data_IF_709042201569
#
_entry.id   IF_709042201569
#
_cell.length_a   1.000
_cell.length_b   1.000
_cell.length_c   1.000
_cell.angle_alpha   90.00
_cell.angle_beta   90.00
_cell.angle_gamma   90.00
#
_symmetry.space_group_name_H-M   'P 1'
#
loop_
_entity.id
_entity.type
_entity.pdbx_description
1 polymer ?
#
# COMPACT_ATOMS: atom_id res chain seq x y z
N UNK A 1 13.62 -25.68 -0.49
CA UNK A 1 13.69 -24.05 -0.43
C UNK A 1 12.20 -23.35 -0.13
N UNK A 2 12.37 -22.48 1.11
CA UNK A 2 11.03 -21.87 1.15
C UNK A 2 10.92 -20.62 0.42
N UNK A 3 9.77 -20.58 -0.34
CA UNK A 3 8.97 -19.07 -1.25
C UNK A 3 8.70 -18.09 0.07
N UNK A 4 9.10 -17.33 0.40
CA UNK A 4 9.27 -15.97 0.83
C UNK A 4 8.34 -15.10 0.41
N UNK A 5 8.41 -14.36 -0.88
CA UNK A 5 7.60 -13.71 -1.04
C UNK A 5 6.01 -14.16 -1.20
N UNK A 6 5.67 -15.73 -1.48
CA UNK A 6 4.20 -15.89 -1.11
C UNK A 6 3.96 -16.11 -0.04
N UNK A 7 4.85 -16.78 0.80
CA UNK A 7 3.95 -16.64 2.26
C UNK A 7 4.17 -15.31 2.99
N UNK A 8 4.48 -13.88 2.57
CA UNK A 8 4.78 -12.97 2.92
C UNK A 8 3.08 -12.22 2.71
N UNK A 9 2.77 -12.84 1.18
CA UNK A 9 1.82 -12.27 0.66
C UNK A 9 0.21 -12.57 1.22
N UNK A 10 0.62 -13.72 1.51
CA UNK A 10 -0.79 -14.48 1.96
C UNK A 10 -0.87 -13.71 3.63
N UNK A 11 0.21 -13.32 4.77
CA UNK A 11 0.28 -12.87 5.26
C UNK A 11 -0.34 -11.82 5.50
N UNK A 12 0.09 -10.66 4.54
CA UNK A 12 -0.64 -9.28 4.22
C UNK A 12 -1.88 -9.16 3.78
N UNK A 13 -2.45 -10.47 2.86
CA UNK A 13 -4.18 -10.54 2.55
C UNK A 13 -5.33 -10.79 3.75
N UNK A 14 -4.73 -11.62 4.73
CA UNK A 14 -5.01 -12.49 5.78
C UNK A 14 -5.28 -11.36 7.12
N UNK A 15 -4.06 -10.50 7.10
CA UNK A 15 -4.36 -9.32 7.98
C UNK A 15 -5.29 -8.28 7.46
N UNK A 16 -5.55 -8.13 6.25
CA UNK A 16 -6.19 -7.11 5.18
C UNK A 16 -5.77 -5.71 5.38
N UNK A 17 -4.11 -5.73 5.46
CA UNK A 17 -3.79 -4.41 5.68
C UNK A 17 -3.60 -3.57 5.06
N UNK A 18 -4.41 -3.83 3.52
CA UNK A 18 -4.79 -2.45 2.64
C UNK A 18 -6.30 -2.07 2.74
N UNK A 19 -7.23 -2.61 4.24
CA UNK A 19 -8.29 -2.64 4.50
C UNK A 19 -7.76 -1.39 5.43
N UNK A 20 -7.41 -1.33 6.13
CA UNK A 20 -7.01 -0.73 7.56
C UNK A 20 -6.61 0.75 7.48
N UNK A 21 -6.23 0.87 5.97
CA UNK A 21 -5.25 2.13 5.72
C UNK A 21 -6.67 3.39 5.05
N UNK A 22 -6.83 4.32 5.60
CA UNK A 22 -7.55 5.23 4.52
C UNK A 22 -6.50 5.83 4.11
N UNK A 23 -6.72 5.80 2.61
CA UNK A 23 -5.84 6.06 1.62
C UNK A 23 -5.92 7.66 0.83
N UNK A 24 -7.66 8.32 1.54
CA UNK A 24 -7.97 9.71 1.62
C UNK A 24 -6.64 10.47 1.94
N UNK A 25 -6.47 10.03 3.02
CA UNK A 25 -5.51 10.78 4.25
C UNK A 25 -4.33 11.34 3.58
N UNK A 26 -3.42 12.06 4.37
CA UNK A 26 -2.33 12.58 3.85
C UNK A 26 -0.89 11.80 4.43
N UNK A 27 -0.73 10.66 4.33
CA UNK A 27 0.55 9.93 4.59
C UNK A 27 1.36 10.55 6.15
N UNK A 28 1.42 10.43 7.72
CA UNK A 28 2.20 10.76 8.34
C UNK A 28 3.30 9.73 8.45
N UNK A 29 4.56 10.13 8.61
CA UNK A 29 5.39 11.58 7.83
C UNK A 29 5.20 11.68 6.23
N UNK A 30 5.07 12.64 6.05
CA UNK A 30 4.85 13.46 4.66
C UNK A 30 6.06 11.95 3.63
N UNK A 31 5.28 11.53 2.77
CA UNK A 31 6.25 10.96 1.41
C UNK A 31 7.37 12.18 1.21
N UNK A 32 8.62 11.17 0.45
CA UNK A 32 8.96 12.71 -0.26
C UNK A 32 8.12 12.93 -2.05
N UNK A 33 8.49 13.96 -2.48
CA UNK A 33 7.93 14.85 -3.11
C UNK A 33 7.63 13.50 -4.75
N UNK A 34 8.80 12.98 -5.43
CA UNK A 34 8.93 11.73 -6.42
C UNK A 34 8.17 10.61 -5.76
N UNK A 35 7.59 10.27 -4.43
CA UNK A 35 6.94 8.83 -3.42
C UNK A 35 5.85 9.63 -3.76
N UNK A 36 5.12 10.74 -3.37
CA UNK A 36 3.73 11.54 -3.36
C UNK A 36 2.88 11.19 -4.86
N UNK A 37 4.13 11.83 -5.68
CA UNK A 37 3.22 11.47 -7.72
C UNK A 37 3.29 10.04 -7.81
N UNK A 38 4.39 8.92 -7.57
CA UNK A 38 4.28 7.70 -7.63
C UNK A 38 2.82 7.10 -6.88
N UNK A 39 2.65 7.25 -5.39
CA UNK A 39 1.48 6.80 -4.64
C UNK A 39 0.36 7.12 -5.24
N UNK A 40 0.28 8.68 -5.64
CA UNK A 40 -1.11 9.07 -6.01
C UNK A 40 -1.83 8.21 -7.35
N UNK A 41 -1.02 8.29 -8.30
CA UNK A 41 -0.71 7.51 -9.97
C UNK A 41 -1.46 5.89 -9.07
N UNK A 42 -0.88 5.69 -8.42
CA UNK A 42 -0.94 4.21 -8.11
C UNK A 42 -2.31 4.17 -7.63
N UNK A 43 -2.62 4.55 -6.18
CA UNK A 43 -3.87 5.05 -5.62
C UNK A 43 -5.08 5.23 -6.58
N UNK A 44 -4.87 5.84 -7.74
CA UNK A 44 -5.94 6.18 -8.68
C UNK A 44 -6.37 5.26 -9.54
N UNK A 45 -5.69 4.17 -9.77
CA UNK A 45 -4.94 3.05 -10.70
C UNK A 45 -5.95 1.59 -9.75
N UNK A 46 -6.06 1.85 -8.48
CA UNK A 46 -6.88 1.25 -7.42
C UNK A 46 -8.14 1.54 -7.46
N UNK A 47 -8.19 2.24 -7.45
CA UNK A 47 -9.79 3.26 -7.35
C UNK A 47 -9.81 3.45 -5.18
N UNK A 48 -8.38 3.48 -5.32
CA UNK A 48 -8.38 4.20 -3.65
C UNK A 48 -8.54 5.67 -3.37
N UNK A 49 -8.69 6.00 -4.63
CA UNK A 49 -8.15 7.85 -4.82
C UNK A 49 -8.82 8.82 -5.84
#
# INVERSE_FOLDING_TARGET
MVDLQSLLAQIYDQARFDMAIDYTQAPIPPLKKQDEVWADIMLRELGRR
#
